data_IF_568916676857
#
_entry.id   IF_568916676857
#
_cell.length_a   1.000
_cell.length_b   1.000
_cell.length_c   1.000
_cell.angle_alpha   90.00
_cell.angle_beta   90.00
_cell.angle_gamma   90.00
#
_symmetry.space_group_name_H-M   'P 1'
#
loop_
_entity.id
_entity.type
_entity.pdbx_description
1 polymer ?
#
# COMPACT_ATOMS: atom_id res chain seq x y z
N UNK A 1 -17.44 -2.80 -2.32
CA UNK A 1 -16.95 -4.70 -2.77
C UNK A 1 -17.98 -5.59 -2.47
N UNK A 2 -17.63 -7.18 -3.18
CA UNK A 2 -18.14 -8.23 -2.67
C UNK A 2 -17.46 -9.37 -2.80
N UNK A 3 -16.87 -9.66 -1.70
CA UNK A 3 -16.07 -10.81 -1.40
C UNK A 3 -16.22 -12.25 -0.99
N UNK A 4 -17.77 -12.06 -1.79
CA UNK A 4 -18.31 -13.63 -2.18
C UNK A 4 -17.57 -13.89 -3.96
N UNK A 5 -16.39 -13.10 -4.32
CA UNK A 5 -16.00 -12.99 -5.48
C UNK A 5 -14.09 -12.90 -4.68
N UNK A 6 -13.28 -13.73 -5.74
CA UNK A 6 -11.79 -13.96 -5.39
C UNK A 6 -11.44 -11.99 -5.36
N UNK A 7 -10.22 -11.49 -4.54
CA UNK A 7 -10.36 -10.75 -4.19
C UNK A 7 -8.67 -10.42 -3.52
N UNK A 8 -8.16 -10.04 -4.33
CA UNK A 8 -6.46 -9.35 -4.35
C UNK A 8 -6.79 -7.93 -3.25
N UNK A 9 -6.38 -7.93 -2.17
CA UNK A 9 -5.96 -7.13 -1.37
C UNK A 9 -4.70 -6.55 -1.22
N UNK A 10 -4.16 -4.95 -1.68
CA UNK A 10 -3.08 -4.42 -1.71
C UNK A 10 -3.25 -4.01 -0.35
N UNK A 11 -1.68 -4.06 -0.38
CA UNK A 11 -1.58 -2.84 1.45
C UNK A 11 -0.31 -2.27 0.83
N UNK A 12 -0.71 -0.98 0.36
CA UNK A 12 0.24 0.17 0.31
C UNK A 12 0.65 1.18 0.34
N UNK A 13 1.52 2.16 -0.02
CA UNK A 13 2.01 3.09 1.13
C UNK A 13 3.73 3.00 1.51
N UNK A 14 4.24 4.30 1.48
CA UNK A 14 5.94 4.90 1.80
C UNK A 14 6.29 3.32 2.78
N UNK A 15 7.68 3.55 2.75
CA UNK A 15 8.56 2.81 3.80
C UNK A 15 8.23 3.87 5.16
N UNK A 16 7.58 3.05 6.55
CA UNK A 16 8.11 3.76 7.75
C UNK A 16 6.37 4.06 7.48
N UNK A 17 5.10 4.05 6.70
CA UNK A 17 3.47 3.57 6.80
C UNK A 17 2.46 3.31 8.15
N UNK A 18 3.76 2.38 8.05
CA UNK A 18 3.16 1.11 9.34
C UNK A 18 2.05 0.03 8.34
N UNK A 19 2.70 -0.52 7.13
CA UNK A 19 2.13 -1.62 6.54
C UNK A 19 2.35 -2.69 6.86
N UNK A 20 3.02 -3.08 7.22
CA UNK A 20 3.59 -4.51 8.07
C UNK A 20 2.77 -4.86 9.66
N UNK A 21 2.85 -3.63 10.42
CA UNK A 21 1.97 -3.19 11.15
C UNK A 21 1.08 -3.49 11.52
N UNK A 22 0.27 -2.82 10.67
CA UNK A 22 -1.49 -2.79 10.17
C UNK A 22 -1.92 -3.35 9.40
N UNK A 23 -1.31 -3.86 8.19
CA UNK A 23 -1.85 -4.62 7.07
C UNK A 23 -2.48 -5.58 7.40
N UNK A 24 -2.45 -6.31 8.12
CA UNK A 24 -3.83 -7.53 8.74
C UNK A 24 -4.52 -7.00 9.34
N UNK A 25 -4.80 -6.11 9.91
CA UNK A 25 -5.73 -5.49 10.44
C UNK A 25 -7.07 -4.62 9.89
N UNK A 26 -6.22 -4.22 8.62
CA UNK A 26 -7.12 -3.74 7.79
C UNK A 26 -7.66 -4.40 6.98
N UNK A 27 -7.68 -5.82 6.83
CA UNK A 27 -8.19 -7.21 5.89
C UNK A 27 -9.26 -7.41 6.46
N UNK A 28 -11.03 -7.43 5.54
CA UNK A 28 -11.85 -7.35 5.81
C UNK A 28 -12.10 -9.14 6.61
N UNK A 29 -13.39 -9.38 7.24
CA UNK A 29 -13.27 -10.78 7.81
C UNK A 29 -13.37 -11.84 6.90
N UNK A 30 -13.57 -11.78 5.66
CA UNK A 30 -13.65 -12.71 4.95
C UNK A 30 -11.99 -13.24 4.42
N UNK A 31 -11.10 -12.71 4.80
CA UNK A 31 -9.42 -12.32 4.93
C UNK A 31 -9.48 -13.16 5.89
N UNK A 32 -9.93 -13.93 7.05
CA UNK A 32 -9.67 -14.70 8.32
C UNK A 32 -8.56 -15.86 7.96
N UNK A 33 -7.67 -15.70 8.52
CA UNK A 33 -6.54 -16.89 8.46
C UNK A 33 -5.42 -16.13 7.40
N UNK A 34 -5.90 -15.44 6.28
CA UNK A 34 -4.90 -14.48 5.27
C UNK A 34 -4.25 -13.76 6.24
N UNK A 35 -2.94 -13.79 5.62
CA UNK A 35 -1.94 -12.85 5.98
C UNK A 35 -1.23 -11.61 5.16
N UNK A 36 -1.26 -10.44 4.45
CA UNK A 36 -0.83 -10.18 3.57
C UNK A 36 1.23 -10.45 3.10
N UNK A 37 1.40 -11.03 2.08
CA UNK A 37 2.72 -11.33 1.60
C UNK A 37 3.58 -10.28 1.85
N UNK A 38 4.37 -10.00 2.82
CA UNK A 38 5.56 -8.93 3.04
C UNK A 38 6.66 -9.20 2.93
N UNK A 39 6.87 -8.93 1.52
CA UNK A 39 8.21 -8.32 0.50
C UNK A 39 9.13 -8.45 1.35
N UNK A 40 9.50 -7.61 2.16
CA UNK A 40 10.62 -7.00 3.16
C UNK A 40 11.13 -8.22 4.57
N UNK A 41 10.02 -8.65 4.98
CA UNK A 41 9.97 -9.81 5.82
C UNK A 41 10.30 -10.73 5.55
N UNK A 42 10.05 -11.45 4.02
CA UNK A 42 10.17 -12.80 3.32
C UNK A 42 11.68 -12.42 2.78
N UNK A 43 11.95 -11.27 2.18
CA UNK A 43 13.83 -10.68 1.52
C UNK A 43 14.52 -10.96 2.90
N UNK A 44 14.05 -10.73 4.20
CA UNK A 44 15.19 -10.81 5.21
C UNK A 44 15.37 -12.35 5.57
N UNK A 45 14.03 -13.02 5.69
CA UNK A 45 14.43 -14.34 5.85
C UNK A 45 15.39 -14.88 4.75
N UNK A 46 15.11 -15.10 3.89
CA UNK A 46 15.63 -15.41 2.56
C UNK A 46 17.62 -14.95 2.75
N UNK A 47 17.42 -13.66 3.12
CA UNK A 47 19.34 -13.19 3.11
C UNK A 47 19.92 -14.04 4.58
N UNK A 48 18.79 -14.23 5.62
CA UNK A 48 19.47 -14.87 6.92
C UNK A 48 19.73 -16.44 6.78
N UNK A 49 18.79 -17.07 5.83
CA UNK A 49 18.77 -18.37 5.26
C UNK A 49 20.25 -18.44 4.40
N UNK A 50 20.80 -17.64 3.80
CA UNK A 50 22.03 -18.03 2.43
C UNK A 50 23.23 -17.30 3.51
N UNK A 51 22.95 -16.54 4.93
CA UNK A 51 24.81 -16.26 5.77
C UNK A 51 24.70 -17.63 5.92
N UNK A 52 26.24 -17.29 5.59
CA UNK A 52 27.12 -18.47 6.21
C UNK A 52 27.67 -19.22 4.43
N UNK A 53 26.41 -19.36 3.51
CA UNK A 53 26.48 -20.38 2.66
C UNK A 53 27.32 -19.50 1.34
N UNK A 54 27.23 -18.17 1.41
CA UNK A 54 27.75 -17.35 0.62
C UNK A 54 28.88 -16.29 1.42
N UNK A 55 29.60 -15.66 0.63
CA UNK A 55 30.75 -14.53 1.48
C UNK A 55 30.36 -13.18 1.00
N UNK A 56 29.86 -12.99 -0.08
CA UNK A 56 29.35 -11.51 -0.69
C UNK A 56 28.15 -11.12 -0.59
N UNK A 57 27.91 -9.90 0.34
CA UNK A 57 26.67 -9.91 0.66
C UNK A 57 25.75 -9.00 -0.60
N UNK A 58 26.50 -8.45 -1.49
CA UNK A 58 25.53 -8.19 -2.84
C UNK A 58 24.87 -9.40 -3.70
N UNK A 59 26.19 -10.67 -3.57
CA UNK A 59 25.21 -12.46 -3.92
C UNK A 59 24.54 -12.86 -3.05
N UNK A 60 24.42 -12.26 -1.86
CA UNK A 60 23.01 -12.70 -1.05
C UNK A 60 21.88 -12.24 -0.94
N UNK A 61 22.08 -10.57 -1.05
CA UNK A 61 20.60 -10.28 -1.42
C UNK A 61 20.14 -10.42 -2.61
N UNK A 62 20.90 -10.25 -3.88
CA UNK A 62 19.74 -10.50 -5.00
C UNK A 62 19.33 -12.36 -5.14
N UNK A 63 20.04 -13.13 -4.35
CA UNK A 63 19.59 -14.72 -4.29
C UNK A 63 18.52 -14.45 -3.22
N UNK A 64 18.16 -13.55 -2.25
CA UNK A 64 17.37 -13.80 -1.75
C UNK A 64 16.29 -12.80 -2.53
N UNK A 65 16.46 -12.04 -2.82
CA UNK A 65 15.45 -11.42 -3.87
C UNK A 65 14.65 -12.47 -4.91
N UNK A 66 15.61 -13.33 -5.71
CA UNK A 66 15.13 -13.94 -6.69
C UNK A 66 14.26 -15.20 -6.13
N UNK A 67 14.53 -15.75 -4.83
CA UNK A 67 14.18 -16.76 -3.69
C UNK A 67 12.39 -15.68 -3.64
N UNK A 68 12.50 -14.69 -2.70
CA UNK A 68 11.45 -14.01 -2.40
C UNK A 68 10.23 -13.91 -3.31
N UNK A 69 11.11 -13.31 -4.25
CA UNK A 69 9.72 -12.88 -5.78
C UNK A 69 9.36 -14.34 -6.39
N UNK A 70 10.59 -15.87 -6.27
CA UNK A 70 9.38 -16.64 -6.91
C UNK A 70 8.57 -17.21 -6.28
N UNK A 71 8.51 -17.48 -4.65
CA UNK A 71 7.80 -17.82 -3.83
C UNK A 71 6.50 -16.88 -3.78
N UNK A 72 6.55 -15.16 -4.29
CA UNK A 72 5.70 -14.79 -4.38
C UNK A 72 4.39 -14.86 -5.51
N UNK A 73 5.62 -15.07 -6.58
CA UNK A 73 4.87 -15.76 -8.31
C UNK A 73 3.93 -17.13 -7.83
N UNK A 74 4.63 -18.05 -7.16
CA UNK A 74 3.89 -19.44 -6.85
C UNK A 74 2.48 -18.75 -5.82
N UNK A 75 2.95 -18.20 -4.69
CA UNK A 75 1.60 -18.06 -4.07
C UNK A 75 0.95 -17.17 -4.98
N UNK A 76 0.47 -16.54 -5.75
CA UNK A 76 0.12 -15.65 -6.44
C UNK A 76 -1.29 -16.65 -7.20
N UNK A 77 -0.05 -17.85 -8.60
CA UNK A 77 -0.40 -18.37 -8.85
C UNK A 77 -1.23 -19.51 -8.58
N UNK A 78 -1.12 -20.11 -6.84
CA UNK A 78 -1.81 -20.58 -6.56
C UNK A 78 -3.04 -20.31 -6.04
N UNK A 79 -2.99 -18.96 -5.49
CA UNK A 79 -4.42 -18.33 -5.11
C UNK A 79 -5.37 -17.81 -6.53
N UNK A 80 -4.96 -17.80 -7.78
CA UNK A 80 -5.89 -17.69 -8.70
C UNK A 80 -6.18 -19.19 -9.14
N UNK A 81 -5.53 -19.71 -9.30
CA UNK A 81 -5.89 -21.04 -9.62
C UNK A 81 -6.67 -21.96 -8.72
N UNK A 82 -6.85 -21.08 -7.50
CA UNK A 82 -7.93 -21.90 -6.59
C UNK A 82 -8.99 -20.52 -6.33
N UNK A 83 -9.28 -19.56 -7.64
CA UNK A 83 -9.83 -18.40 -7.18
C UNK A 83 -9.77 -18.18 -5.56
N UNK A 84 -8.77 -18.25 -4.49
CA UNK A 84 -8.75 -17.82 -3.45
C UNK A 84 -8.76 -16.20 -2.94
N UNK A 85 -8.72 -15.88 -2.12
CA UNK A 85 -8.24 -14.47 -1.87
C UNK A 85 -7.31 -14.56 -1.24
N UNK A 86 -6.54 -13.35 -1.88
CA UNK A 86 -5.44 -12.86 -1.26
C UNK A 86 -4.46 -11.67 -1.10
N UNK A 87 -3.48 -11.30 -0.13
CA UNK A 87 -3.27 -9.72 0.34
C UNK A 87 -1.59 -9.75 0.23
N UNK A 88 -0.80 -9.14 -0.61
CA UNK A 88 -0.17 -8.10 -0.75
C UNK A 88 0.16 -7.17 -0.23
N UNK A 89 1.39 -7.02 0.45
CA UNK A 89 2.19 -5.87 1.06
C UNK A 89 2.90 -5.33 -0.47
N UNK A 90 2.77 -4.19 -0.94
CA UNK A 90 3.39 -3.75 -2.13
C UNK A 90 3.33 -2.31 -1.98
N UNK A 91 4.77 -1.38 -2.23
CA UNK A 91 4.92 0.37 -2.48
C UNK A 91 4.31 0.37 -3.62
N UNK A 92 4.08 -0.32 -4.51
CA UNK A 92 3.55 0.24 -5.68
C UNK A 92 4.22 1.51 -6.48
N UNK A 93 5.37 1.50 -6.16
CA UNK A 93 6.20 2.61 -6.80
C UNK A 93 6.87 2.42 -8.61
N UNK A 94 6.49 1.45 -8.98
CA UNK A 94 7.51 0.93 -10.38
C UNK A 94 6.06 0.89 -11.40
N UNK A 95 6.18 0.94 -12.28
CA UNK A 95 5.29 0.36 -13.05
C UNK A 95 5.05 -1.20 -13.58
N UNK A 96 6.43 -1.90 -13.66
CA UNK A 96 6.35 -3.61 -13.34
C UNK A 96 5.40 -4.19 -12.31
N UNK A 97 4.94 -3.38 -11.26
CA UNK A 97 4.43 -4.02 -10.00
C UNK A 97 3.06 -4.00 -10.49
N UNK A 98 2.46 -3.28 -11.23
CA UNK A 98 0.91 -3.28 -11.73
C UNK A 98 0.82 -4.78 -13.18
N UNK A 99 1.67 -4.50 -13.74
CA UNK A 99 1.92 -5.10 -14.67
C UNK A 99 2.64 -6.98 -14.34
N UNK A 100 3.38 -7.15 -13.21
CA UNK A 100 3.62 -8.40 -12.67
C UNK A 100 2.27 -8.47 -11.53
N UNK A 101 2.22 -7.78 -10.45
CA UNK A 101 1.44 -8.15 -9.42
C UNK A 101 0.01 -8.56 -9.28
N UNK A 102 -0.54 -7.32 -9.96
CA UNK A 102 -2.09 -7.08 -10.52
C UNK A 102 -2.58 -7.11 -11.30
N UNK A 103 -2.04 -7.46 -12.96
CA UNK A 103 -2.97 -7.77 -13.74
C UNK A 103 -3.07 -9.30 -13.64
N UNK A 104 -2.10 -9.94 -13.72
CA UNK A 104 -2.66 -11.50 -13.64
C UNK A 104 -4.09 -11.91 -12.90
N UNK A 105 -4.12 -10.85 -11.91
CA UNK A 105 -5.56 -11.36 -10.81
C UNK A 105 -6.61 -10.50 -11.51
N UNK A 106 -6.38 -9.68 -12.10
CA UNK A 106 -7.43 -8.60 -13.38
C UNK A 106 -8.15 -9.41 -14.46
N UNK A 107 -6.79 -10.00 -15.33
CA UNK A 107 -6.93 -11.13 -16.34
C UNK A 107 -7.46 -12.06 -15.58
N UNK A 108 -8.00 -12.30 -14.14
CA UNK A 108 -8.58 -13.87 -13.51
C UNK A 108 -9.58 -13.62 -13.06
N UNK A 109 -10.32 -12.60 -13.40
CA UNK A 109 -11.84 -12.12 -13.07
C UNK A 109 -11.74 -11.51 -11.42
N UNK A 110 -11.05 -11.04 -10.38
CA UNK A 110 -10.50 -10.48 -9.67
C UNK A 110 -10.68 -9.24 -9.26
N UNK A 111 -11.74 -9.05 -7.96
CA UNK A 111 -12.05 -7.99 -7.72
C UNK A 111 -10.42 -7.35 -6.87
N UNK A 112 -10.05 -5.88 -7.26
CA UNK A 112 -8.86 -5.48 -6.83
C UNK A 112 -9.41 -4.17 -5.24
N UNK A 113 -8.75 -4.44 -4.13
CA UNK A 113 -8.88 -3.63 -3.44
C UNK A 113 -7.19 -3.01 -3.10
N UNK A 114 -7.45 -1.87 -2.85
CA UNK A 114 -5.90 -1.08 -2.11
C UNK A 114 -6.49 -0.35 -1.39
N UNK A 115 -5.74 -0.83 -0.17
CA UNK A 115 -5.43 0.08 1.18
C UNK A 115 -4.13 0.93 1.30
N UNK A 116 -3.90 2.01 1.12
CA UNK A 116 -2.99 2.79 0.81
C UNK A 116 -2.78 3.95 2.20
N UNK A 117 -2.29 3.60 2.59
CA UNK A 117 -1.41 4.03 4.38
C UNK A 117 -0.56 4.95 3.89
N UNK A 118 -0.50 6.30 4.58
CA UNK A 118 0.56 7.41 4.16
C UNK A 118 0.80 8.47 5.76
N UNK A 119 1.64 8.93 5.58
CA UNK A 119 2.00 9.88 6.05
C UNK A 119 1.59 11.15 5.68
N UNK A 120 1.46 12.60 6.59
CA UNK A 120 2.32 13.27 6.14
C UNK A 120 3.13 13.86 5.17
N UNK A 121 4.70 13.86 5.66
CA UNK A 121 5.52 14.25 4.63
C UNK A 121 6.17 13.15 4.81
N UNK A 122 7.16 13.17 3.61
CA UNK A 122 9.00 12.12 3.48
C UNK A 122 9.52 12.22 4.78
N UNK A 123 9.71 13.22 5.56
CA UNK A 123 10.66 13.12 6.86
C UNK A 123 10.10 12.52 7.74
N UNK A 124 8.63 12.55 8.34
CA UNK A 124 8.31 11.43 8.64
C UNK A 124 8.42 9.95 8.76
N UNK A 125 8.23 9.86 7.12
CA UNK A 125 8.75 8.31 6.34
C UNK A 125 10.06 7.93 7.16
N UNK A 126 11.19 8.82 6.76
CA UNK A 126 12.26 8.79 6.85
C UNK A 126 12.72 8.73 8.61
N UNK A 127 11.93 9.75 9.29
CA UNK A 127 11.95 9.29 11.26
C UNK A 127 11.78 8.15 11.36
N UNK A 128 10.59 7.68 10.62
CA UNK A 128 10.49 6.04 11.10
C UNK A 128 11.02 4.92 10.68
N UNK A 129 11.86 4.98 9.76
CA UNK A 129 12.17 4.32 9.24
C UNK A 129 14.12 4.30 9.96
N UNK A 130 14.14 4.99 9.80
CA UNK A 130 15.30 5.32 10.91
C UNK A 130 15.02 5.14 12.57
N UNK A 131 14.33 5.23 13.22
CA UNK A 131 13.91 4.51 14.41
C UNK A 131 14.04 3.05 14.20
N UNK A 132 13.41 2.56 13.35
CA UNK A 132 13.15 1.21 13.16
C UNK A 132 14.63 0.23 12.72
N UNK A 133 15.06 0.84 11.81
CA UNK A 133 16.56 0.43 11.89
C UNK A 133 17.51 0.39 13.10
N UNK A 134 17.20 1.03 14.45
CA UNK A 134 18.22 1.25 15.61
C UNK A 134 17.32 0.36 16.49
N UNK A 135 16.24 0.29 16.46
CA UNK A 135 15.75 -0.88 16.95
C UNK A 135 15.89 -2.32 16.67
N UNK A 136 17.08 -2.75 15.58
CA UNK A 136 17.02 -3.83 14.96
C UNK A 136 16.28 -4.58 13.84
N UNK A 137 15.27 -3.41 12.72
CA UNK A 137 15.27 -3.55 11.32
C UNK A 137 15.57 -3.49 10.70
N UNK A 138 14.75 -3.61 9.34
CA UNK A 138 15.71 -3.14 8.51
C UNK A 138 15.88 -1.60 8.20
N UNK A 139 17.15 -1.50 7.61
CA UNK A 139 17.38 -0.36 6.65
C UNK A 139 16.96 0.65 5.59
N UNK A 140 16.83 1.28 5.43
CA UNK A 140 16.64 1.88 4.21
C UNK A 140 17.71 2.41 3.07
N UNK A 141 18.02 2.70 2.37
CA UNK A 141 18.10 4.28 1.59
C UNK A 141 17.00 5.16 1.85
N UNK A 142 17.66 6.63 1.92
CA UNK A 142 16.79 7.64 1.96
C UNK A 142 16.26 8.01 0.53
N UNK A 143 17.43 7.78 -0.21
CA UNK A 143 16.78 8.28 -2.13
C UNK A 143 15.74 6.36 -2.60
N UNK A 144 15.82 5.65 -1.67
CA UNK A 144 14.97 4.53 -2.02
C UNK A 144 13.24 5.28 -1.30
N UNK A 145 13.37 5.53 -0.09
CA UNK A 145 12.33 6.05 0.74
C UNK A 145 11.55 7.38 -0.04
N UNK A 146 12.56 8.19 -0.66
CA UNK A 146 12.06 9.37 -1.35
C UNK A 146 11.39 8.99 -3.06
N UNK A 147 11.95 8.12 -3.58
CA UNK A 147 11.74 7.48 -4.53
C UNK A 147 10.27 6.86 -4.76
N UNK A 148 9.86 6.13 -3.29
CA UNK A 148 9.28 5.04 -3.38
C UNK A 148 7.92 6.24 -3.21
N UNK A 149 7.76 7.40 -2.31
CA UNK A 149 7.07 8.41 -1.68
C UNK A 149 6.59 9.04 -3.14
N UNK A 150 7.39 9.88 -3.90
CA UNK A 150 7.23 10.23 -4.91
C UNK A 150 6.41 9.26 -5.97
N UNK A 151 6.87 8.03 -6.14
CA UNK A 151 6.22 7.31 -7.48
C UNK A 151 5.35 6.47 -7.06
N UNK A 152 4.87 6.61 -5.66
CA UNK A 152 3.60 5.52 -5.90
C UNK A 152 2.21 6.30 -6.02
N UNK A 153 2.45 7.33 -5.55
CA UNK A 153 0.77 8.54 -5.35
C UNK A 153 0.70 8.48 -7.33
N UNK A 154 1.69 9.60 -8.07
CA UNK A 154 1.20 9.30 -9.68
C UNK A 154 0.94 7.85 -10.48
N UNK A 155 1.32 6.88 -9.97
CA UNK A 155 0.88 5.34 -10.43
C UNK A 155 -0.22 4.89 -10.03
N UNK A 156 -0.18 5.04 -8.91
CA UNK A 156 -1.89 4.71 -8.07
C UNK A 156 -2.77 5.77 -9.13
N UNK A 157 -2.30 7.24 -9.04
CA UNK A 157 -3.91 8.04 -9.45
C UNK A 157 -4.07 7.75 -11.38
N UNK A 158 -3.04 7.04 -11.81
CA UNK A 158 -2.57 6.47 -12.90
C UNK A 158 -3.68 5.38 -13.34
N UNK A 159 -3.67 4.37 -12.50
CA UNK A 159 -3.99 3.09 -12.52
C UNK A 159 -5.17 2.90 -11.65
N UNK A 160 -6.09 4.16 -11.09
CA UNK A 160 -6.88 3.90 -10.15
C UNK A 160 -8.43 3.50 -10.69
N UNK A 161 -8.47 3.31 -11.94
CA UNK A 161 -9.59 2.49 -12.86
C UNK A 161 -9.36 1.60 -12.90
N UNK A 162 -8.30 0.94 -12.65
CA UNK A 162 -8.41 -0.91 -12.51
C UNK A 162 -8.93 -1.04 -10.89
N UNK A 163 -8.54 -0.46 -9.87
CA UNK A 163 -9.13 -1.01 -8.79
C UNK A 163 -10.85 -0.89 -8.34
N UNK A 164 -11.17 -1.80 -8.10
CA UNK A 164 -12.90 -1.92 -7.36
C UNK A 164 -12.48 -0.95 -6.06
N UNK A 165 -11.99 -0.95 -5.22
CA UNK A 165 -11.89 -0.09 -4.19
C UNK A 165 -10.47 0.36 -3.91
N UNK A 166 -10.53 1.68 -3.03
CA UNK A 166 -9.28 2.71 -2.64
C UNK A 166 -9.84 2.84 -1.47
N UNK A 167 -8.84 2.68 -0.39
CA UNK A 167 -8.85 3.47 0.76
C UNK A 167 -8.06 3.83 1.03
N UNK A 168 -7.82 4.95 1.30
CA UNK A 168 -7.13 6.05 1.86
C UNK A 168 -6.81 6.46 3.57
N UNK A 169 -5.77 5.92 3.93
CA UNK A 169 -5.62 6.13 5.38
C UNK A 169 -4.43 7.36 5.62
N UNK A 170 -4.89 8.06 6.90
CA UNK A 170 -3.66 8.59 7.35
C UNK A 170 -3.42 7.42 8.49
N UNK A 171 -1.68 7.35 8.08
CA UNK A 171 -0.72 6.39 9.14
C UNK A 171 -0.39 7.17 10.47
N UNK A 172 -0.35 8.22 10.34
CA UNK A 172 0.25 9.31 11.55
C UNK A 172 0.36 8.98 13.18
N UNK A 173 -0.48 7.96 12.75
CA UNK A 173 -0.88 7.03 14.49
C UNK A 173 -1.51 5.89 14.23
N UNK A 174 -2.49 5.34 14.33
CA UNK A 174 -3.23 4.10 14.34
C UNK A 174 -3.99 4.74 12.81
N UNK A 175 -4.14 3.51 11.74
CA UNK A 175 -4.39 4.00 10.38
C UNK A 175 -5.87 4.33 10.40
N UNK A 176 -6.14 5.56 9.80
CA UNK A 176 -7.89 5.98 10.15
C UNK A 176 -8.10 6.22 8.84
N UNK A 177 -9.23 5.56 8.64
CA UNK A 177 -9.72 6.27 7.12
C UNK A 177 -10.34 7.49 6.64
N UNK A 178 -9.44 7.76 6.03
CA UNK A 178 -9.72 9.51 5.07
C UNK A 178 -10.77 9.48 4.16
N UNK A 179 -10.69 8.75 3.22
CA UNK A 179 -11.54 8.09 1.79
C UNK A 179 -11.85 6.62 1.20
N UNK A 180 -12.64 6.11 1.03
CA UNK A 180 -12.97 5.18 0.39
C UNK A 180 -13.82 5.32 -0.82
N UNK A 181 -13.63 4.89 -2.30
CA UNK A 181 -13.52 4.91 -3.44
C UNK A 181 -14.06 3.71 -4.08
N UNK A 182 -14.88 3.45 -4.54
CA UNK A 182 -15.35 2.17 -4.84
C UNK A 182 -16.44 2.03 -5.94
N UNK A 183 -15.57 1.68 -7.10
CA UNK A 183 -16.45 1.87 -8.84
C UNK A 183 -16.20 2.92 -9.10
N UNK A 184 -15.09 3.61 -8.60
CA UNK A 184 -14.54 5.09 -9.51
C UNK A 184 -15.62 6.04 -8.20
N UNK A 185 -16.37 5.98 -7.65
CA UNK A 185 -17.59 6.81 -6.44
C UNK A 185 -16.78 6.69 -5.25
N UNK A 186 -17.19 8.08 -4.94
CA UNK A 186 -17.19 8.65 -3.56
C UNK A 186 -17.72 7.42 -2.21
N UNK A 187 -17.49 6.87 -1.44
CA UNK A 187 -18.79 6.22 -1.00
C UNK A 187 -18.66 6.52 0.79
N UNK A 188 -17.29 7.28 1.00
CA UNK A 188 -16.93 7.59 2.25
C UNK A 188 -16.05 8.82 2.00
N UNK A 189 -15.78 10.01 2.90
CA UNK A 189 -15.10 10.57 2.84
C UNK A 189 -14.72 11.85 4.01
N UNK A 190 -13.89 11.53 4.90
CA UNK A 190 -13.66 12.88 6.09
C UNK A 190 -13.21 14.29 5.64
N UNK A 191 -13.35 15.30 6.23
CA UNK A 191 -12.67 16.78 5.93
C UNK A 191 -11.28 16.87 5.74
N UNK A 192 -10.29 16.03 6.87
CA UNK A 192 -9.58 15.88 7.21
C UNK A 192 -8.70 15.13 5.72
N UNK A 193 -9.34 14.47 4.61
CA UNK A 193 -8.39 13.90 3.53
C UNK A 193 -7.65 15.28 3.02
N UNK A 194 -8.30 15.91 2.92
CA UNK A 194 -8.33 17.16 1.81
C UNK A 194 -6.94 18.02 2.63
N UNK A 195 -6.93 18.00 4.02
CA UNK A 195 -5.60 18.34 4.88
C UNK A 195 -4.31 18.04 4.21
N UNK A 196 -4.84 16.71 3.74
CA UNK A 196 -3.33 16.09 3.60
C UNK A 196 -2.59 15.98 1.99
N UNK A 197 -1.34 16.94 2.53
CA UNK A 197 -0.95 17.15 0.91
C UNK A 197 -0.69 15.97 -0.46
N UNK A 198 -0.25 14.83 0.20
CA UNK A 198 0.34 13.84 -0.48
C UNK A 198 -1.28 13.58 -1.02
N UNK A 199 -2.67 13.64 -0.40
CA UNK A 199 -3.61 13.45 -1.34
C UNK A 199 -3.98 14.58 -2.18
N UNK A 200 -4.20 15.93 -2.26
CA UNK A 200 -4.34 16.89 -2.90
C UNK A 200 -3.45 17.19 -3.91
N UNK A 201 -2.17 17.46 -3.60
CA UNK A 201 -1.32 17.20 -4.83
C UNK A 201 -0.59 15.47 -5.33
N UNK A 202 -0.86 14.82 -4.58
CA UNK A 202 -0.33 13.55 -5.41
C UNK A 202 -1.46 12.56 -5.81
N UNK A 203 -2.65 12.77 -5.66
CA UNK A 203 -3.83 12.13 -6.04
C UNK A 203 -4.70 13.59 -6.58
N UNK A 204 -4.49 14.22 -7.26
CA UNK A 204 -5.40 15.64 -7.65
C UNK A 204 -6.84 15.19 -7.93
N UNK A 205 -6.84 14.18 -8.89
CA UNK A 205 -8.23 13.38 -9.95
C UNK A 205 -8.93 12.86 -7.98
N UNK A 206 -8.82 12.12 -7.65
CA UNK A 206 -9.11 11.08 -6.37
C UNK A 206 -9.96 12.96 -5.00
N UNK A 207 -8.81 13.90 -5.22
CA UNK A 207 -9.15 14.70 -4.42
C UNK A 207 -10.14 15.51 -5.00
N UNK A 208 -10.22 15.92 -6.20
CA UNK A 208 -11.34 16.39 -6.80
C UNK A 208 -12.73 15.51 -6.25
N UNK A 209 -12.91 14.48 -6.55
CA UNK A 209 -13.70 13.51 -6.85
C UNK A 209 -14.48 13.74 -4.61
N UNK A 210 -13.40 13.70 -3.71
CA UNK A 210 -13.94 13.81 -2.96
C UNK A 210 -13.98 14.99 -2.18
N UNK A 211 -13.21 16.18 -3.07
CA UNK A 211 -14.12 17.53 -2.67
C UNK A 211 -15.35 17.73 -2.78
N UNK A 212 -15.94 17.12 -4.07
CA UNK A 212 -17.51 17.18 -4.56
C UNK A 212 -18.24 16.15 -3.40
N UNK A 213 -17.50 15.14 -3.05
CA UNK A 213 -18.14 14.34 -1.88
C UNK A 213 -18.83 15.20 -0.76
N UNK A 214 -17.71 15.79 -0.32
CA UNK A 214 -17.81 16.69 0.86
C UNK A 214 -18.95 17.29 1.10
N UNK A 215 -19.52 18.03 1.77
CA UNK A 215 -20.48 18.91 1.89
C UNK A 215 -19.61 20.45 1.75
N UNK A 216 -19.95 21.39 1.30
CA UNK A 216 -19.74 22.67 1.40
C UNK A 216 -19.08 23.04 2.67
N UNK A 217 -17.80 23.72 2.48
CA UNK A 217 -17.44 24.29 4.11
C UNK A 217 -18.43 25.39 4.74
N UNK A 218 -18.88 24.76 6.10
CA UNK A 218 -19.75 25.79 6.54
C UNK A 218 -18.92 27.21 6.46
N UNK A 219 -19.57 28.22 6.23
CA UNK A 219 -18.91 29.67 5.99
C UNK A 219 -19.98 29.88 7.73
N UNK A 220 -18.36 30.27 8.70
CA UNK A 220 -18.31 30.57 10.02
C UNK A 220 -18.92 31.86 9.52
N UNK A 221 -19.98 32.52 9.91
CA UNK A 221 -20.42 34.20 10.21
C UNK A 221 -20.43 34.36 11.50
N UNK A 222 -18.64 34.54 11.37
CA UNK A 222 -18.20 35.62 12.44
C UNK A 222 -18.38 36.87 12.31
N UNK A 223 -19.63 37.23 12.18
CA UNK A 223 -20.25 38.67 12.43
C UNK A 223 -19.52 39.35 13.23
N UNK A 224 -18.07 40.42 13.22
CA UNK A 224 -18.06 41.27 13.87
C UNK A 224 -18.57 42.38 14.43
N UNK A 225 -19.27 41.87 15.61
CA UNK A 225 -20.15 43.60 15.67
C UNK A 225 -18.54 44.44 17.07
#
# INVERSE_FOLDING_TARGET
>A
MDYSKPTLILISGPPGAGKSTFGKTLLPDAFEGISPFDRDATMTKYEQELIGSYDDPDEIANRAFIKMERQLIDEMATAIQHKAHYALETPLHFPDYWEEYINPFLNNGYQIQLSYICLDNLSDCEARVHHRANTGGHWLPLDTIEEVYKNSLPLLEANAHLLTAINLYDGMKTPTLLANIENGLVVHAEPEALTKNWITHGLPTLAAKISKHLPPPKISNRIKL
#
